data_IF_268036504037
#
_entry.id   IF_268036504037
#
_cell.length_a   1.000
_cell.length_b   1.000
_cell.length_c   1.000
_cell.angle_alpha   90.00
_cell.angle_beta   90.00
_cell.angle_gamma   90.00
#
_symmetry.space_group_name_H-M   'P 1'
#
loop_
_entity.id
_entity.type
_entity.pdbx_description
1 polymer ?
#
# COMPACT_ATOMS: atom_id res chain seq x y z
N UNK A 1 -3.17 -7.25 8.99
CA UNK A 1 -3.22 -6.09 9.02
C UNK A 1 -2.31 -5.60 7.88
N UNK A 2 -0.89 -6.10 8.28
CA UNK A 2 0.49 -5.75 7.74
C UNK A 2 -0.15 -5.43 5.65
N UNK A 3 -0.12 -6.33 5.50
CA UNK A 3 -0.75 -6.86 3.74
C UNK A 3 -1.70 -5.94 3.20
N UNK A 4 -2.66 -5.03 4.26
CA UNK A 4 -3.71 -4.42 3.75
C UNK A 4 -3.13 -3.00 3.79
N UNK A 5 -2.48 -2.56 4.80
CA UNK A 5 -1.39 -1.51 4.85
C UNK A 5 -0.44 -0.98 3.33
N UNK A 6 0.44 -2.50 3.05
CA UNK A 6 1.19 -2.05 1.59
C UNK A 6 0.19 -2.06 0.39
N UNK A 7 -1.29 -2.67 0.42
CA UNK A 7 -1.65 -2.15 -1.28
C UNK A 7 -2.51 -0.86 -0.88
N UNK A 8 -3.10 -0.25 0.37
CA UNK A 8 -3.30 0.95 1.10
C UNK A 8 -2.09 2.07 0.53
N UNK A 9 -0.67 1.65 0.72
CA UNK A 9 0.44 2.75 0.63
C UNK A 9 0.57 2.70 -1.12
N UNK A 10 0.33 1.22 -2.00
CA UNK A 10 0.44 1.64 -3.16
C UNK A 10 -0.50 2.03 -3.63
N UNK A 11 -1.79 1.84 -3.79
CA UNK A 11 -2.52 2.62 -4.73
C UNK A 11 -3.61 4.03 -3.90
N UNK A 12 -3.28 3.96 -2.59
CA UNK A 12 -3.73 5.22 -2.55
C UNK A 12 -3.23 6.89 -3.01
N UNK A 13 -1.88 7.13 -3.62
CA UNK A 13 -0.82 7.79 -3.70
C UNK A 13 -1.65 7.99 -5.53
N UNK A 14 -1.03 7.17 -6.44
CA UNK A 14 -2.01 6.70 -7.41
C UNK A 14 -3.32 7.23 -7.94
N UNK A 15 -4.73 7.04 -6.70
CA UNK A 15 -5.61 7.10 -6.63
C UNK A 15 -6.14 8.92 -6.56
N UNK A 16 -5.08 9.16 -5.50
CA UNK A 16 -5.38 10.57 -5.59
C UNK A 16 -5.01 11.56 -6.67
N UNK A 17 -3.35 11.04 -7.62
CA UNK A 17 -2.92 11.44 -8.68
C UNK A 17 -3.68 11.51 -9.57
N UNK A 18 -4.85 10.46 -9.44
CA UNK A 18 -5.77 10.41 -11.02
C UNK A 18 -7.14 11.33 -10.27
N UNK A 19 -6.93 11.45 -9.48
CA UNK A 19 -8.02 12.17 -9.13
C UNK A 19 -8.24 13.75 -9.07
N UNK A 20 -6.71 14.38 -8.93
CA UNK A 20 -6.94 15.58 -9.13
C UNK A 20 -6.42 15.65 -10.37
N UNK A 21 -5.53 15.06 -11.35
CA UNK A 21 -5.66 15.38 -12.52
C UNK A 21 -6.96 14.93 -13.18
N UNK A 22 -7.81 14.22 -13.39
CA UNK A 22 -9.37 14.58 -13.49
C UNK A 22 -9.73 15.89 -13.38
N UNK A 23 -10.16 16.10 -12.03
CA UNK A 23 -10.29 17.38 -11.25
C UNK A 23 -9.76 19.05 -12.30
N UNK A 24 -8.48 18.45 -12.27
CA UNK A 24 -7.70 19.69 -13.40
C UNK A 24 -8.15 19.55 -14.57
N UNK A 25 -8.31 18.86 -15.37
CA UNK A 25 -8.87 18.16 -16.39
C UNK A 25 -10.57 18.74 -16.91
N UNK A 26 -11.18 18.81 -15.79
CA UNK A 26 -12.48 19.43 -15.71
C UNK A 26 -12.36 20.82 -15.83
N UNK A 27 -11.54 21.55 -14.65
CA UNK A 27 -11.37 22.75 -14.71
C UNK A 27 -10.75 23.21 -16.46
N UNK A 28 -10.02 22.70 -16.87
CA UNK A 28 -8.96 23.25 -17.94
C UNK A 28 -10.00 23.13 -19.33
N UNK A 29 -10.33 22.17 -19.28
CA UNK A 29 -10.87 21.87 -20.71
C UNK A 29 -12.64 21.54 -21.07
N UNK A 30 -13.31 21.52 -20.06
CA UNK A 30 -14.91 21.89 -20.33
C UNK A 30 -15.48 20.72 -21.08
N UNK A 31 -14.47 19.18 -21.03
CA UNK A 31 -14.70 18.07 -21.67
C UNK A 31 -14.85 17.01 -20.89
N UNK A 32 -16.20 16.19 -20.88
CA UNK A 32 -16.26 14.93 -19.82
C UNK A 32 -15.11 14.16 -20.11
N UNK A 33 -14.04 13.62 -19.12
CA UNK A 33 -13.21 12.60 -19.03
C UNK A 33 -13.34 11.21 -19.80
N UNK A 34 -13.42 10.44 -20.54
CA UNK A 34 -13.26 9.45 -21.36
C UNK A 34 -13.25 8.83 -19.83
N UNK A 35 -14.29 7.45 -19.24
CA UNK A 35 -14.23 6.33 -18.89
C UNK A 35 -13.29 5.44 -18.14
N UNK A 36 -12.23 6.02 -17.61
CA UNK A 36 -11.45 5.23 -17.29
C UNK A 36 -11.93 4.05 -16.42
N UNK A 37 -11.22 2.79 -16.66
CA UNK A 37 -11.51 2.24 -15.62
C UNK A 37 -11.77 2.27 -14.21
N UNK A 38 -12.55 1.88 -13.36
CA UNK A 38 -12.77 2.13 -11.89
C UNK A 38 -11.37 1.20 -11.36
N UNK A 39 -10.65 2.41 -10.75
CA UNK A 39 -9.15 2.01 -9.93
C UNK A 39 -9.80 2.11 -8.57
N UNK A 40 -9.64 1.32 -7.57
CA UNK A 40 -10.59 1.23 -6.60
C UNK A 40 -8.93 0.90 -5.28
N UNK A 41 -9.40 0.62 -3.65
CA UNK A 41 -8.62 -0.13 -3.09
C UNK A 41 -8.91 -1.71 -2.91
N UNK A 42 -10.05 -2.15 -4.00
CA UNK A 42 -10.63 -3.44 -4.14
C UNK A 42 -10.05 -4.16 -5.50
N UNK A 43 -9.98 -3.20 -6.22
CA UNK A 43 -10.18 -3.21 -8.47
C UNK A 43 -8.65 -2.30 -8.60
N UNK A 44 -8.53 -3.15 -9.97
CA UNK A 44 -8.15 -4.95 -9.84
C UNK A 44 -7.47 -5.74 -8.81
N UNK A 45 -7.54 -6.61 -8.77
CA UNK A 45 -6.94 -7.78 -7.42
C UNK A 45 -5.97 -7.21 -7.37
N UNK A 46 -4.82 -7.92 -6.27
CA UNK A 46 -3.67 -8.05 -5.91
C UNK A 46 -2.82 -8.68 -7.23
N UNK A 47 -1.77 -8.37 -8.17
CA UNK A 47 -1.20 -8.91 -9.18
C UNK A 47 0.02 -8.19 -8.93
N UNK A 48 0.84 -9.37 -9.70
CA UNK A 48 2.75 -8.38 -9.66
C UNK A 48 2.62 -7.47 -10.41
N UNK A 49 3.70 -6.62 -9.71
CA UNK A 49 3.81 -5.38 -11.10
C UNK A 49 4.91 -5.22 -11.70
N UNK A 50 5.55 -6.66 -12.26
CA UNK A 50 6.52 -6.61 -13.23
C UNK A 50 5.77 -7.98 -14.35
N UNK A 51 4.91 -8.79 -14.04
CA UNK A 51 4.42 -9.59 -14.59
C UNK A 51 3.01 -9.56 -14.51
N UNK A 52 2.29 -8.88 -14.14
CA UNK A 52 0.41 -8.57 -13.48
C UNK A 52 -0.13 -9.95 -13.64
N UNK A 53 0.40 -11.02 -13.44
CA UNK A 53 -0.08 -12.41 -12.76
C UNK A 53 -0.70 -11.87 -11.32
N UNK A 54 -2.44 -12.51 -11.13
CA UNK A 54 -2.87 -12.26 -10.13
C UNK A 54 -1.98 -13.28 -9.02
N UNK A 55 -1.78 -12.35 -8.12
CA UNK A 55 -1.44 -13.29 -6.31
C UNK A 55 -2.03 -13.77 -5.88
N UNK A 56 -1.85 -15.27 -5.76
CA UNK A 56 -2.47 -16.19 -4.69
C UNK A 56 -2.67 -15.67 -3.00
N UNK A 57 -3.43 -15.87 -2.37
CA UNK A 57 -3.79 -15.64 -1.01
C UNK A 57 -2.76 -16.15 -0.56
N UNK A 58 -1.84 -17.01 -0.75
CA UNK A 58 -0.74 -17.63 -0.18
C UNK A 58 0.64 -16.66 -0.20
N UNK A 59 0.56 -16.40 -1.15
CA UNK A 59 1.25 -14.70 -1.23
C UNK A 59 1.27 -13.61 -1.19
N UNK A 60 0.10 -13.34 -0.77
CA UNK A 60 -0.41 -12.17 -0.02
C UNK A 60 -0.11 -11.90 1.57
N UNK A 61 0.92 -12.90 1.96
CA UNK A 61 1.43 -12.53 3.26
C UNK A 61 3.09 -12.32 3.11
N UNK A 62 3.27 -11.13 2.95
CA UNK A 62 4.64 -10.52 2.02
C UNK A 62 5.82 -10.76 2.95
N UNK A 63 5.37 -11.38 4.50
CA UNK A 63 6.66 -11.66 5.60
C UNK A 63 7.11 -13.22 4.90
N UNK A 64 5.93 -13.87 4.88
CA UNK A 64 6.17 -15.34 4.91
C UNK A 64 7.08 -16.16 3.42
N UNK A 65 6.24 -15.18 2.37
CA UNK A 65 6.40 -15.19 0.93
C UNK A 65 7.69 -14.69 1.19
N UNK A 66 8.24 -13.67 1.55
CA UNK A 66 9.57 -12.86 1.58
C UNK A 66 10.59 -13.96 2.13
N UNK A 67 9.93 -14.46 3.38
CA UNK A 67 11.19 -15.69 3.65
C UNK A 67 11.38 -16.64 2.85
N UNK A 68 10.12 -17.54 2.97
CA UNK A 68 10.30 -18.78 1.91
C UNK A 68 11.24 -18.47 0.64
N UNK A 69 11.00 -17.18 0.04
CA UNK A 69 11.26 -17.33 -1.49
C UNK A 69 12.84 -16.26 -1.74
N UNK A 70 13.53 -16.04 -0.23
CA UNK A 70 14.36 -15.12 -0.70
C UNK A 70 14.45 -14.17 -1.27
N UNK A 71 13.32 -13.11 -1.10
CA UNK A 71 12.81 -11.78 -1.39
C UNK A 71 12.80 -11.88 -3.01
N UNK A 72 12.21 -13.12 -3.50
CA UNK A 72 12.10 -12.97 -5.00
C UNK A 72 10.22 -13.62 -4.96
N UNK A 73 9.96 -12.85 -6.02
CA UNK A 73 8.55 -13.39 -7.11
C UNK A 73 8.63 -14.55 -7.06
N UNK A 74 7.43 -15.32 -6.73
CA UNK A 74 6.99 -16.69 -7.45
C UNK A 74 6.64 -16.77 -8.44
N UNK A 75 6.07 -15.73 -9.07
CA UNK A 75 5.59 -15.54 -10.61
C UNK A 75 6.79 -15.69 -11.75
N UNK A 76 7.18 -14.70 -11.14
CA UNK A 76 8.25 -14.47 -12.37
C UNK A 76 10.04 -14.00 -11.78
N UNK A 77 10.08 -14.39 -10.38
CA UNK A 77 11.36 -14.01 -9.94
C UNK A 77 12.21 -12.93 -9.25
N UNK A 78 11.31 -11.98 -9.86
CA UNK A 78 11.64 -10.57 -9.66
C UNK A 78 12.31 -10.43 -8.28
N UNK A 79 12.95 -9.03 -7.91
CA UNK A 79 13.35 -8.74 -6.21
C UNK A 79 12.03 -8.44 -5.59
N UNK A 80 11.45 -8.60 -4.62
CA UNK A 80 10.47 -7.92 -4.05
C UNK A 80 11.14 -7.00 -3.26
N UNK A 81 10.88 -5.40 -3.05
CA UNK A 81 11.03 -4.40 -2.17
C UNK A 81 11.36 -4.50 -0.73
N UNK A 82 12.31 -4.36 0.10
CA UNK A 82 12.21 -4.61 1.25
C UNK A 82 11.37 -4.00 2.02
N UNK A 83 10.96 -2.59 1.79
CA UNK A 83 10.06 -2.03 2.51
C UNK A 83 8.69 -2.84 2.76
N UNK A 84 8.26 -3.79 1.79
CA UNK A 84 6.92 -4.64 2.12
C UNK A 84 6.94 -5.47 3.33
N UNK A 85 8.44 -6.16 4.13
CA UNK A 85 8.13 -6.91 4.97
C UNK A 85 8.29 -6.34 5.95
N UNK A 86 9.22 -4.82 5.99
CA UNK A 86 9.56 -3.88 7.08
C UNK A 86 7.87 -3.28 7.06
N UNK A 87 6.57 -2.80 6.39
CA UNK A 87 6.07 -1.95 6.90
C UNK A 87 5.36 -3.50 7.58
N UNK A 88 5.34 -4.83 6.72
CA UNK A 88 4.49 -5.86 7.73
C UNK A 88 4.94 -6.02 9.31
N UNK A 89 6.03 -6.02 9.40
CA UNK A 89 7.15 -6.47 11.02
C UNK A 89 6.56 -5.21 11.98
N UNK A 90 6.47 -3.85 11.08
CA UNK A 90 6.59 -2.48 11.90
C UNK A 90 5.30 -2.35 12.72
N UNK A 91 4.31 -2.95 11.61
CA UNK A 91 2.80 -2.79 11.80
C UNK A 91 2.39 -3.69 12.52
N UNK A 92 2.76 -4.65 13.11
CA UNK A 92 3.00 -5.83 13.85
C UNK A 92 3.23 -5.42 15.24
N UNK A 93 4.59 -5.27 15.04
CA UNK A 93 5.01 -4.91 16.75
C UNK A 93 4.49 -3.57 17.01
N UNK A 94 3.80 -2.85 16.86
CA UNK A 94 3.05 -2.14 16.89
C UNK A 94 1.60 -1.74 17.30
N UNK A 95 0.91 -2.86 16.75
CA UNK A 95 -0.17 -3.51 16.92
C UNK A 95 -0.07 -4.15 18.39
N UNK A 96 0.45 -4.83 18.31
CA UNK A 96 1.16 -5.63 19.88
C UNK A 96 1.36 -4.91 20.63
N UNK A 97 2.21 -3.65 20.87
CA UNK A 97 2.66 -2.65 21.82
C UNK A 97 1.15 -1.66 22.02
N UNK A 98 0.73 -1.19 21.27
CA UNK A 98 -0.52 -0.82 21.69
C UNK A 98 -1.56 -2.22 22.40
N UNK A 99 -1.89 -2.98 21.75
CA UNK A 99 -2.63 -3.95 22.87
C UNK A 99 -2.31 -4.74 24.28
N UNK A 100 -0.66 -4.31 24.56
CA UNK A 100 -0.04 -4.51 25.98
C UNK A 100 -0.70 -3.08 26.62
N UNK A 101 -0.70 -1.94 25.97
CA UNK A 101 -0.87 -0.96 27.00
C UNK A 101 -2.54 -0.89 27.16
N UNK A 102 -3.73 -0.96 26.07
CA UNK A 102 -4.64 -0.47 26.01
C UNK A 102 -5.65 -1.73 26.51
N UNK A 103 -6.45 -1.24 27.10
CA UNK A 103 -7.70 -2.81 27.55
C UNK A 103 -8.31 -2.83 26.11
N UNK A 104 -8.93 -4.28 26.04
CA UNK A 104 -9.83 -4.56 24.71
C UNK A 104 -11.03 -3.29 24.92
N UNK A 105 -11.25 -2.68 23.61
CA UNK A 105 -12.13 -1.79 23.80
C UNK A 105 -12.14 -0.93 22.32
N UNK A 106 -12.98 0.02 22.41
CA UNK A 106 -13.23 1.39 21.56
C UNK A 106 -11.89 2.11 21.41
N UNK A 107 -11.07 2.22 23.04
CA UNK A 107 -9.67 2.77 22.79
C UNK A 107 -8.47 2.12 21.78
N UNK A 108 -8.39 0.63 21.97
CA UNK A 108 -7.63 0.03 21.76
C UNK A 108 -8.17 0.24 19.95
N UNK A 109 -9.32 -0.24 19.34
CA UNK A 109 -9.54 0.31 18.17
C UNK A 109 -8.99 1.49 17.23
N UNK A 110 -9.48 2.57 18.31
CA UNK A 110 -8.81 3.96 17.97
C UNK A 110 -7.52 3.92 18.01
N UNK A 111 -6.53 3.62 18.76
CA UNK A 111 -5.27 3.47 18.69
C UNK A 111 -4.57 2.71 17.49
N UNK A 112 -5.32 1.45 17.28
CA UNK A 112 -5.04 1.12 15.54
C UNK A 112 -4.70 1.49 14.70
N UNK A 113 -6.26 1.84 14.56
CA UNK A 113 -6.72 3.15 13.09
C UNK A 113 -5.42 4.16 13.02
N UNK A 114 -5.25 4.76 14.26
CA UNK A 114 -4.60 6.12 14.74
C UNK A 114 -3.20 5.50 13.87
N UNK A 115 -2.47 4.23 14.87
CA UNK A 115 -1.14 3.68 14.37
C UNK A 115 -1.26 3.65 12.74
N UNK A 116 -2.39 2.62 12.30
CA UNK A 116 -2.10 2.32 10.62
C UNK A 116 -2.26 3.79 9.84
N UNK A 117 -2.82 5.06 10.44
CA UNK A 117 -2.86 5.91 9.57
C UNK A 117 -1.38 6.74 9.52
N UNK A 118 -0.86 6.98 10.62
CA UNK A 118 0.58 7.22 10.64
C UNK A 118 1.63 6.71 9.90
N UNK A 119 1.43 5.46 9.85
CA UNK A 119 2.29 4.31 9.56
C UNK A 119 2.26 4.43 7.66
N UNK A 120 1.02 4.53 7.43
CA UNK A 120 0.53 4.73 5.74
C UNK A 120 1.36 6.53 5.09
N UNK A 121 1.15 7.23 6.04
CA UNK A 121 1.09 8.63 5.88
C UNK A 121 3.10 8.64 5.86
N UNK A 122 3.52 8.22 6.98
CA UNK A 122 4.87 7.99 7.16
C UNK A 122 6.07 7.19 5.65
N UNK A 123 5.39 6.25 5.32
CA UNK A 123 5.50 5.42 4.55
C UNK A 123 5.39 5.98 2.95
N UNK A 124 4.40 6.24 2.42
CA UNK A 124 4.39 7.35 1.31
C UNK A 124 4.92 8.95 1.48
N UNK A 125 5.29 8.94 2.60
CA UNK A 125 5.98 10.54 2.38
C UNK A 125 7.76 9.96 2.59
N UNK A 126 7.87 8.46 3.02
CA UNK A 126 9.43 8.65 2.16
C UNK A 126 9.95 8.31 1.08
N UNK A 127 8.31 7.74 0.46
CA UNK A 127 8.55 7.16 -0.99
C UNK A 127 8.63 8.65 -1.64
N UNK A 128 7.57 9.61 -1.18
CA UNK A 128 7.46 10.84 -2.25
C UNK A 128 8.53 12.02 -1.97
N UNK A 129 9.70 11.71 -0.83
CA UNK A 129 10.83 12.74 -0.85
C UNK A 129 11.99 11.76 -1.55
N UNK A 130 11.93 10.08 -1.85
CA UNK A 130 12.56 9.65 -2.61
C UNK A 130 12.19 9.85 -4.14
N UNK A 131 11.19 10.58 -4.64
CA UNK A 131 10.93 10.53 -6.18
C UNK A 131 11.78 11.89 -6.67
N UNK A 132 11.56 13.08 -5.90
CA UNK A 132 12.13 14.41 -6.64
C UNK A 132 13.34 13.45 -6.69
N UNK A 133 14.31 12.80 -6.95
CA UNK A 133 15.93 12.79 -7.03
C UNK A 133 15.83 11.76 -8.48
N UNK A 134 14.59 11.06 -9.00
CA UNK A 134 15.06 10.24 -10.12
C UNK A 134 14.11 11.31 -10.92
N UNK A 135 13.28 12.49 -11.27
CA UNK A 135 12.94 13.63 -12.05
C UNK A 135 13.98 14.16 -12.40
N UNK A 136 14.92 15.09 -11.39
CA UNK A 136 16.11 15.68 -11.94
C UNK A 136 17.21 15.14 -12.57
#
# INVERSE_FOLDING_TARGET
>A
MGSFLNVVIHRLPVILERRWRREALMLLAHSEPESEPVFNLMIPRSHCPYCFQPLSIRDNIPLLSYLFLKGKSRCCGERIPIYYPLVEITSSVLFILAASRFHPGLTLVAAWLFIAMLLVLAVIDCRTAMLPDVLT
#
